data_IF_104150075703
#
_entry.id   IF_104150075703
#
_cell.length_a   1.000
_cell.length_b   1.000
_cell.length_c   1.000
_cell.angle_alpha   90.00
_cell.angle_beta   90.00
_cell.angle_gamma   90.00
#
_symmetry.space_group_name_H-M   'P 1'
#
loop_
_entity.id
_entity.type
_entity.pdbx_description
1 polymer ?
#
# COMPACT_ATOMS: atom_id res chain seq x y z
N UNK A 1 -1.38 18.03 -14.28
CA UNK A 1 -2.13 16.75 -14.36
C UNK A 1 -2.62 16.63 -12.56
N UNK A 2 -3.84 16.41 -12.64
CA UNK A 2 -4.50 16.16 -11.21
C UNK A 2 -3.74 14.69 -10.32
N UNK A 3 -3.49 14.90 -9.16
CA UNK A 3 -3.20 13.83 -8.51
C UNK A 3 -4.14 13.47 -7.56
N UNK A 4 -4.02 12.17 -6.93
CA UNK A 4 -4.40 12.22 -5.97
C UNK A 4 -3.94 10.73 -5.14
N UNK A 5 -3.93 11.21 -3.72
CA UNK A 5 -3.24 10.23 -2.59
C UNK A 5 -4.20 9.59 -2.13
N UNK A 6 -4.47 8.19 -2.09
CA UNK A 6 -6.04 7.52 -2.14
C UNK A 6 -5.49 6.54 -0.65
N UNK A 7 -6.42 6.55 0.34
CA UNK A 7 -6.13 5.77 1.83
C UNK A 7 -7.02 4.87 2.13
N UNK A 8 -7.29 3.70 2.49
CA UNK A 8 -8.15 2.75 3.21
C UNK A 8 -7.65 3.22 4.46
N UNK A 9 -8.88 3.21 5.62
CA UNK A 9 -8.83 3.73 6.42
C UNK A 9 -9.93 2.84 7.56
N UNK A 10 -10.37 2.06 6.88
CA UNK A 10 -11.42 1.16 7.51
C UNK A 10 -11.03 0.47 8.65
N UNK A 11 -11.71 0.55 9.76
CA UNK A 11 -11.18 0.03 10.97
C UNK A 11 -12.38 -0.41 11.78
N UNK A 12 -12.26 -1.68 12.68
CA UNK A 12 -13.10 -1.81 13.49
C UNK A 12 -13.27 -1.56 14.56
N UNK A 13 -12.38 -0.94 15.28
CA UNK A 13 -11.63 -0.80 16.33
C UNK A 13 -11.46 0.74 16.74
N UNK A 14 -11.68 1.69 17.78
CA UNK A 14 -11.11 2.95 17.89
C UNK A 14 -9.92 2.67 18.33
N UNK A 15 -8.94 1.40 18.74
CA UNK A 15 -7.56 1.36 18.87
C UNK A 15 -7.24 0.98 17.61
N UNK A 16 -7.06 0.88 16.49
CA UNK A 16 -6.71 0.53 15.24
C UNK A 16 -6.48 2.08 14.23
N UNK A 17 -7.32 3.08 14.07
CA UNK A 17 -6.67 4.36 14.29
C UNK A 17 -6.00 5.40 14.70
N UNK A 18 -4.99 4.59 16.07
CA UNK A 18 -5.11 5.66 17.26
C UNK A 18 -3.18 6.17 16.03
N UNK A 19 -2.68 5.50 15.43
CA UNK A 19 -1.64 6.04 14.73
C UNK A 19 -1.98 6.46 12.99
N UNK A 20 -3.32 6.46 13.02
CA UNK A 20 -3.55 7.12 11.08
C UNK A 20 -3.84 8.69 11.61
N UNK A 21 -3.72 9.37 12.52
CA UNK A 21 -3.37 10.46 12.91
C UNK A 21 -2.32 10.79 12.57
N UNK A 22 -0.95 10.48 12.71
CA UNK A 22 0.31 10.75 12.27
C UNK A 22 0.07 10.74 10.65
N UNK A 23 -0.03 9.42 10.40
CA UNK A 23 -0.28 9.90 9.09
C UNK A 23 -1.51 10.64 7.95
N UNK A 24 -1.83 10.68 8.52
CA UNK A 24 -3.20 11.97 7.96
C UNK A 24 -2.30 13.20 8.04
N UNK A 25 -1.54 13.72 9.33
CA UNK A 25 -0.74 15.12 9.67
C UNK A 25 0.32 15.24 8.58
N UNK A 26 1.08 14.27 8.33
CA UNK A 26 1.92 14.06 7.17
C UNK A 26 1.70 14.19 6.18
N UNK A 27 0.92 13.22 5.49
CA UNK A 27 0.20 13.13 3.91
C UNK A 27 -0.96 14.60 4.00
N UNK A 28 -1.26 15.22 4.30
CA UNK A 28 -1.95 16.62 4.67
C UNK A 28 -1.32 17.77 4.16
N UNK A 29 0.05 17.49 4.84
CA UNK A 29 1.18 18.82 4.90
C UNK A 29 1.47 18.54 3.03
N UNK A 30 2.15 17.12 3.04
CA UNK A 30 2.58 16.65 1.84
C UNK A 30 1.73 17.37 0.33
N UNK A 31 0.48 16.80 0.53
CA UNK A 31 -0.46 17.03 -0.34
C UNK A 31 -0.96 18.27 -0.59
N UNK A 32 -0.87 19.08 0.33
CA UNK A 32 -1.12 20.61 0.50
C UNK A 32 -0.11 21.55 -0.59
N UNK A 33 1.19 21.14 0.32
CA UNK A 33 2.41 21.65 -0.43
C UNK A 33 2.47 21.63 -1.66
N UNK A 34 2.22 20.27 -2.32
CA UNK A 34 2.12 20.04 -3.56
C UNK A 34 0.92 19.72 -4.62
N UNK A 35 -0.17 20.46 -4.16
CA UNK A 35 -1.24 20.43 -4.93
C UNK A 35 -1.85 19.12 -4.81
N UNK A 36 -1.44 18.23 -4.56
CA UNK A 36 -2.26 17.14 -4.61
C UNK A 36 -3.52 16.62 -3.80
N UNK A 37 -4.35 16.19 -4.22
CA UNK A 37 -6.03 15.68 -2.93
C UNK A 37 -5.60 14.39 -2.38
N UNK A 38 -5.78 14.48 -1.11
CA UNK A 38 -5.60 13.78 -0.27
C UNK A 38 -7.58 12.94 -0.16
N UNK A 39 -8.00 11.78 -0.01
CA UNK A 39 -8.82 10.56 -0.24
C UNK A 39 -8.65 9.96 0.82
N UNK A 40 -9.75 9.83 1.74
CA UNK A 40 -9.77 8.65 2.84
C UNK A 40 -11.09 8.24 2.97
N UNK A 41 -10.93 6.84 2.58
CA UNK A 41 -11.80 5.80 2.05
C UNK A 41 -12.22 5.47 3.81
N UNK A 42 -12.81 5.67 4.66
CA UNK A 42 -13.31 5.55 5.91
C UNK A 42 -14.32 4.41 6.34
N UNK A 43 -15.52 4.32 5.24
CA UNK A 43 -16.50 3.52 5.11
C UNK A 43 -16.44 2.15 4.25
N UNK A 44 -16.80 1.43 4.64
CA UNK A 44 -16.72 -0.42 4.16
C UNK A 44 -17.09 -0.37 2.77
N UNK A 45 -16.63 -0.43 1.79
CA UNK A 45 -17.08 -0.91 0.41
C UNK A 45 -17.95 -2.16 0.39
N UNK A 46 -17.39 -3.12 1.37
CA UNK A 46 -17.36 -4.86 1.60
C UNK A 46 -17.31 -4.77 2.53
N UNK A 47 -17.98 -5.79 3.46
CA UNK A 47 -17.84 -6.57 4.67
C UNK A 47 -16.60 -7.04 4.78
N UNK A 48 -15.74 -6.33 5.62
CA UNK A 48 -14.37 -6.95 5.73
C UNK A 48 -13.98 -8.61 6.16
N UNK A 49 -15.46 -8.44 7.22
CA UNK A 49 -15.64 -10.36 7.69
C UNK A 49 -14.65 -10.12 8.99
N UNK A 50 -14.66 -10.87 9.70
CA UNK A 50 -13.47 -11.12 11.19
C UNK A 50 -11.86 -11.46 10.69
N UNK A 51 -11.78 -11.27 9.72
CA UNK A 51 -10.08 -11.22 9.31
C UNK A 51 -9.95 -13.12 9.52
N UNK A 52 -10.78 -14.07 9.94
CA UNK A 52 -10.70 -15.45 9.68
C UNK A 52 -10.80 -16.09 8.47
N UNK A 53 -10.98 -17.29 8.24
CA UNK A 53 -11.31 -18.18 6.92
C UNK A 53 -13.18 -18.04 7.25
N UNK A 54 -13.58 -18.30 7.74
CA UNK A 54 -14.83 -18.62 8.21
C UNK A 54 -15.55 -17.76 7.69
N UNK A 55 -15.16 -16.46 7.95
CA UNK A 55 -16.03 -15.28 7.59
C UNK A 55 -15.82 -14.39 6.52
N UNK A 56 -16.51 -14.68 5.57
CA UNK A 56 -16.38 -14.31 4.18
C UNK A 56 -16.10 -12.54 4.53
N UNK A 57 -15.52 -12.03 3.66
CA UNK A 57 -14.83 -10.80 3.72
C UNK A 57 -13.99 -10.36 2.59
N UNK A 58 -13.94 -8.72 2.45
CA UNK A 58 -13.19 -8.71 1.28
C UNK A 58 -12.19 -7.47 2.44
N UNK A 59 -10.93 -7.61 2.89
CA UNK A 59 -10.27 -6.60 3.53
C UNK A 59 -9.74 -5.65 2.95
N UNK A 60 -9.42 -5.01 3.70
CA UNK A 60 -9.28 -3.14 3.59
C UNK A 60 -8.24 -3.11 2.43
N UNK A 61 -6.74 -4.33 2.19
CA UNK A 61 -5.78 -4.43 1.77
C UNK A 61 -6.37 -4.57 -0.07
N UNK A 62 -7.43 -5.26 -0.12
CA UNK A 62 -8.00 -5.48 -1.23
C UNK A 62 -9.33 -4.43 -1.66
N UNK A 63 -9.65 -4.09 -0.84
CA UNK A 63 -10.72 -2.12 -0.78
C UNK A 63 -10.21 -1.65 -1.88
N UNK A 64 -8.89 -1.57 -1.39
CA UNK A 64 -8.04 0.15 -1.98
C UNK A 64 -7.88 -0.21 -3.69
N UNK A 65 -8.18 -1.59 -4.27
CA UNK A 65 -8.46 -1.35 -5.36
C UNK A 65 -8.91 -0.59 -6.49
N UNK A 66 -10.43 -0.76 -5.25
CA UNK A 66 -11.71 0.04 -6.04
C UNK A 66 -11.25 1.58 -5.88
N UNK A 67 -10.10 1.91 -5.86
CA UNK A 67 -9.94 3.29 -5.73
C UNK A 67 -10.06 4.47 -7.06
N UNK A 68 -9.96 3.86 -7.81
CA UNK A 68 -10.48 5.08 -8.85
C UNK A 68 -12.22 4.76 -9.48
N UNK A 69 -12.68 3.65 -8.48
CA UNK A 69 -14.36 3.93 -9.12
C UNK A 69 -14.80 4.62 -8.15
N UNK A 70 -14.03 4.19 -6.84
CA UNK A 70 -14.62 5.55 -5.78
C UNK A 70 -14.21 6.92 -5.76
N UNK A 71 -13.28 7.30 -6.38
CA UNK A 71 -12.97 8.67 -7.30
C UNK A 71 -13.84 9.06 -7.93
N UNK A 72 -14.36 8.27 -9.15
CA UNK A 72 -15.38 8.61 -10.27
C UNK A 72 -16.51 8.98 -9.62
N UNK A 73 -17.07 7.97 -8.71
CA UNK A 73 -18.20 8.15 -8.05
C UNK A 73 -18.64 9.36 -7.42
N UNK A 74 -17.26 9.92 -6.30
CA UNK A 74 -17.95 11.05 -5.58
C UNK A 74 -17.03 12.54 -6.85
N UNK A 75 -16.85 11.87 -7.91
CA UNK A 75 -16.50 13.14 -8.83
C UNK A 75 -15.22 13.90 -8.92
N UNK A 76 -14.58 13.20 -8.12
CA UNK A 76 -12.43 13.45 -8.20
C UNK A 76 -12.07 12.93 -9.59
N UNK A 77 -11.44 14.42 -10.21
CA UNK A 77 -10.89 13.85 -11.18
C UNK A 77 -9.48 13.73 -10.76
N UNK A 78 -8.98 12.81 -11.85
CA UNK A 78 -6.97 12.27 -11.69
C UNK A 78 -6.89 12.19 -12.85
N UNK A 79 -5.42 12.48 -12.73
CA UNK A 79 -4.49 11.59 -13.78
C UNK A 79 -4.25 10.47 -13.25
N UNK A 80 -3.41 10.73 -12.24
CA UNK A 80 -2.39 9.84 -11.44
C UNK A 80 -3.03 9.42 -9.84
N UNK A 81 -3.09 8.17 -9.24
CA UNK A 81 -3.48 7.88 -7.91
C UNK A 81 -2.33 7.13 -7.30
N UNK A 82 -2.02 7.70 -6.09
CA UNK A 82 -1.06 6.92 -5.25
C UNK A 82 -1.79 6.22 -4.14
N UNK A 83 -2.14 4.63 -4.17
CA UNK A 83 -2.12 4.25 -3.33
C UNK A 83 -1.37 3.66 -1.59
N UNK A 84 -1.90 3.95 -0.77
CA UNK A 84 -0.36 4.23 0.33
C UNK A 84 -1.48 4.25 1.53
N UNK A 85 -0.49 2.95 2.62
CA UNK A 85 -0.98 2.32 3.74
C UNK A 85 -1.04 3.46 4.78
N UNK A 86 -1.98 3.10 5.06
CA UNK A 86 -2.12 4.34 7.10
C UNK A 86 -1.51 3.78 7.95
N UNK A 87 -0.26 2.93 7.90
CA UNK A 87 0.70 2.90 9.14
C UNK A 87 2.12 3.56 8.05
N UNK A 88 1.67 4.77 6.97
CA UNK A 88 2.89 5.33 6.58
C UNK A 88 2.89 6.83 7.30
N UNK A 89 4.06 7.44 7.04
CA UNK A 89 4.64 8.84 7.22
C UNK A 89 5.50 9.55 6.21
N UNK A 90 5.11 10.31 5.61
CA UNK A 90 5.47 11.33 4.50
C UNK A 90 6.68 12.19 4.62
N UNK A 91 7.78 12.21 4.47
CA UNK A 91 8.86 13.66 4.42
C UNK A 91 8.07 14.55 4.30
N UNK A 92 8.63 15.76 4.78
CA UNK A 92 8.20 17.13 4.32
C UNK A 92 8.10 17.91 3.44
N UNK A 93 9.91 17.19 2.76
CA UNK A 93 10.22 17.30 1.45
C UNK A 93 10.23 16.33 0.39
N UNK A 94 9.73 15.43 0.78
CA UNK A 94 9.33 13.91 -0.23
C UNK A 94 9.53 14.75 -1.50
N UNK A 95 10.28 14.07 -2.50
CA UNK A 95 9.70 14.50 -3.74
C UNK A 95 8.83 13.95 -4.46
N UNK A 96 8.21 14.55 -5.69
CA UNK A 96 7.05 14.57 -6.54
C UNK A 96 7.28 13.04 -7.22
N UNK A 97 6.82 12.03 -6.14
CA UNK A 97 6.81 10.51 -6.83
C UNK A 97 6.25 10.21 -7.93
N UNK A 98 5.10 11.05 -8.14
CA UNK A 98 4.07 10.81 -9.49
C UNK A 98 4.79 11.50 -10.89
N UNK A 99 5.99 12.12 -10.73
CA UNK A 99 6.90 12.48 -11.68
C UNK A 99 7.54 11.07 -11.87
N UNK A 100 8.13 10.66 -10.98
CA UNK A 100 8.54 9.75 -11.23
C UNK A 100 8.46 8.11 -11.50
N UNK A 101 7.32 8.10 -11.32
CA UNK A 101 6.28 7.00 -11.82
C UNK A 101 6.05 7.10 -13.47
N UNK A 102 6.17 8.62 -13.84
CA UNK A 102 6.04 8.90 -15.34
C UNK A 102 5.01 7.99 -16.03
N UNK A 103 3.31 8.27 -15.16
CA UNK A 103 2.74 7.85 -16.00
C UNK A 103 2.25 5.66 -16.13
N UNK A 104 3.40 5.25 -15.85
CA UNK A 104 3.84 3.99 -15.54
C UNK A 104 3.19 2.74 -14.33
N UNK A 105 2.86 2.07 -13.96
CA UNK A 105 2.68 1.44 -12.32
C UNK A 105 3.93 1.47 -12.04
N UNK A 106 3.97 2.64 -10.81
CA UNK A 106 4.76 3.12 -9.75
C UNK A 106 4.97 1.70 -8.65
N UNK A 107 6.10 1.31 -8.09
CA UNK A 107 6.14 0.35 -6.81
C UNK A 107 7.71 0.16 -6.62
N UNK A 108 7.61 0.06 -5.46
CA UNK A 108 9.02 -0.66 -4.63
C UNK A 108 9.26 -1.82 -3.87
N UNK A 109 10.45 -2.68 -4.91
CA UNK A 109 10.62 -3.57 -4.55
C UNK A 109 10.91 -3.79 -3.16
N UNK A 110 10.08 -5.17 -2.36
CA UNK A 110 10.03 -5.87 -0.98
C UNK A 110 11.39 -6.59 -1.42
N UNK A 111 12.55 -6.29 -0.74
CA UNK A 111 13.28 -8.04 -0.90
C UNK A 111 13.84 -8.18 0.67
N UNK A 112 12.92 -7.84 1.47
CA UNK A 112 13.65 -8.03 3.06
C UNK A 112 13.56 -9.57 3.79
N UNK A 113 12.08 -9.82 3.31
CA UNK A 113 11.58 -11.54 4.02
C UNK A 113 12.44 -12.57 2.17
N UNK A 114 13.24 -12.84 2.16
CA UNK A 114 13.54 -13.71 0.79
C UNK A 114 12.48 -15.28 0.55
N UNK A 115 12.58 -15.96 1.77
CA UNK A 115 12.01 -17.07 2.16
C UNK A 115 10.33 -17.10 2.28
N UNK A 116 10.06 -15.86 3.24
CA UNK A 116 8.63 -15.51 2.86
C UNK A 116 8.09 -15.25 1.29
N UNK A 117 9.14 -14.11 1.05
CA UNK A 117 8.34 -14.05 -0.94
C UNK A 117 8.89 -15.06 -1.60
N UNK A 118 9.69 -15.91 -1.48
CA UNK A 118 9.74 -17.09 -2.38
C UNK A 118 8.54 -18.20 -2.19
N UNK A 119 7.98 -18.47 -1.21
CA UNK A 119 7.08 -18.54 -0.28
C UNK A 119 5.56 -18.71 -1.14
N UNK A 120 5.58 -17.33 -0.71
CA UNK A 120 4.48 -16.55 -1.24
C UNK A 120 4.31 -16.35 -2.71
N UNK A 121 5.44 -15.83 -3.71
CA UNK A 121 5.49 -16.19 -5.01
C UNK A 121 4.55 -18.00 -5.54
N UNK A 122 5.61 -19.01 -5.03
CA UNK A 122 5.26 -20.84 -5.34
C UNK A 122 3.50 -21.00 -4.62
N UNK A 123 3.26 -20.01 -3.76
CA UNK A 123 1.83 -20.37 -3.07
C UNK A 123 0.71 -19.81 -4.32
N UNK A 124 1.05 -18.75 -5.01
CA UNK A 124 -0.03 -18.19 -5.80
C UNK A 124 0.46 -18.98 -7.50
N UNK A 125 1.45 -19.16 -7.43
CA UNK A 125 2.19 -19.51 -8.95
C UNK A 125 1.03 -20.48 -9.84
N UNK A 126 0.03 -21.23 -9.56
CA UNK A 126 -1.06 -22.21 -9.70
C UNK A 126 -1.98 -21.17 -10.81
N UNK A 127 -2.17 -20.04 -10.06
CA UNK A 127 -3.21 -18.88 -10.52
C UNK A 127 -2.79 -18.49 -12.03
N UNK A 128 -1.27 -18.41 -12.42
CA UNK A 128 -0.29 -17.92 -13.17
C UNK A 128 0.20 -18.53 -13.87
N UNK A 129 0.05 -20.07 -14.43
CA UNK A 129 1.11 -21.08 -14.45
C UNK A 129 2.08 -20.32 -15.59
N UNK A 130 1.36 -19.11 -16.55
CA UNK A 130 2.62 -18.91 -17.29
C UNK A 130 3.85 -17.80 -17.04
N UNK A 131 3.12 -17.12 -15.78
CA UNK A 131 3.72 -15.87 -15.23
C UNK A 131 4.68 -16.33 -14.17
N UNK A 132 6.41 -15.79 -14.73
CA UNK A 132 7.53 -16.35 -14.11
C UNK A 132 7.86 -15.01 -13.77
N UNK A 133 8.72 -14.92 -12.24
CA UNK A 133 9.27 -13.75 -11.90
C UNK A 133 10.25 -14.11 -10.83
N UNK A 134 11.64 -13.87 -10.49
CA UNK A 134 12.13 -13.80 -9.50
C UNK A 134 11.69 -12.83 -8.32
N UNK A 135 11.84 -13.50 -7.28
CA UNK A 135 12.00 -12.62 -5.91
C UNK A 135 12.60 -10.91 -5.61
N UNK A 136 13.51 -10.69 -6.46
CA UNK A 136 14.33 -10.00 -6.77
C UNK A 136 13.46 -7.94 -7.78
N UNK A 137 12.25 -8.99 -8.32
CA UNK A 137 11.61 -7.75 -9.06
C UNK A 137 10.18 -7.94 -7.79
N UNK A 138 9.88 -8.69 -6.57
CA UNK A 138 8.76 -8.84 -6.38
C UNK A 138 8.61 -7.33 -5.23
N UNK A 139 6.99 -6.85 -5.44
CA UNK A 139 6.99 -5.43 -4.71
C UNK A 139 6.44 -4.75 -3.78
N UNK A 140 6.15 -4.64 -2.84
CA UNK A 140 5.60 -4.13 -1.66
C UNK A 140 4.17 -3.35 -2.27
N UNK A 141 3.10 -3.51 -1.62
CA UNK A 141 1.80 -2.90 -2.29
C UNK A 141 1.31 -1.58 -1.12
N UNK A 142 1.87 -1.57 -0.36
CA UNK A 142 1.67 -0.31 0.84
C UNK A 142 1.67 1.05 0.16
N UNK A 143 2.75 1.12 -1.25
CA UNK A 143 2.85 2.64 -1.94
C UNK A 143 2.95 1.88 -3.08
N UNK A 144 1.57 2.17 -4.53
CA UNK A 144 1.95 2.20 -4.93
C UNK A 144 1.49 3.65 -6.33
N UNK A 145 1.76 4.13 -7.24
CA UNK A 145 1.56 5.02 -8.13
C UNK A 145 0.97 4.21 -9.35
N UNK A 146 -0.44 4.77 -9.72
CA UNK A 146 -1.10 4.32 -10.66
C UNK A 146 -1.66 5.09 -11.73
N UNK A 147 -1.72 5.49 -13.41
CA UNK A 147 -2.14 6.51 -14.05
C UNK A 147 -3.41 6.17 -14.22
N UNK A 148 -4.44 6.59 -14.54
CA UNK A 148 -5.63 6.60 -14.87
C UNK A 148 -5.80 5.85 -16.37
N UNK A 149 -5.21 4.97 -17.10
CA UNK A 149 -4.57 3.86 -17.75
C UNK A 149 -4.53 2.48 -17.35
N UNK A 150 -4.31 2.65 -15.99
CA UNK A 150 -4.96 1.49 -15.07
C UNK A 150 -6.19 0.93 -14.89
N UNK A 151 -6.99 1.92 -15.09
CA UNK A 151 -8.60 1.75 -14.09
C UNK A 151 -9.07 0.68 -14.66
N UNK A 152 -9.24 0.16 -16.01
CA UNK A 152 -9.64 -1.14 -16.47
C UNK A 152 -8.51 -2.86 -15.63
N UNK A 153 -7.56 -2.62 -15.80
CA UNK A 153 -6.78 -3.70 -14.55
C UNK A 153 -7.17 -3.24 -13.23
N UNK A 154 -7.22 -2.15 -12.78
CA UNK A 154 -7.84 -1.83 -11.56
C UNK A 154 -9.04 -2.86 -11.20
N UNK A 155 -9.70 -3.09 -11.62
CA UNK A 155 -11.11 -3.14 -11.93
C UNK A 155 -10.61 -5.24 -11.91
N UNK A 156 -10.09 -5.30 -13.15
CA UNK A 156 -9.64 -6.78 -13.27
C UNK A 156 -9.22 -7.54 -12.05
N UNK A 157 -8.49 -6.60 -10.85
CA UNK A 157 -8.09 -7.03 -9.66
C UNK A 157 -9.44 -7.42 -8.31
N UNK A 158 -9.97 -6.44 -8.82
CA UNK A 158 -11.58 -6.58 -7.72
C UNK A 158 -12.08 -7.81 -8.37
N UNK A 159 -12.30 -7.89 -10.04
CA UNK A 159 -13.19 -9.03 -10.73
C UNK A 159 -12.33 -10.37 -10.11
N UNK A 160 -10.89 -10.24 -10.16
CA UNK A 160 -10.39 -11.47 -9.62
C UNK A 160 -10.50 -12.19 -8.47
N UNK A 161 -10.78 -11.09 -7.80
CA UNK A 161 -10.99 -11.36 -5.82
C UNK A 161 -12.42 -12.03 -5.67
N UNK A 162 -12.84 -11.61 -6.33
CA UNK A 162 -14.98 -11.96 -6.00
C UNK A 162 -14.72 -13.32 -6.68
N UNK A 163 -14.41 -13.55 -8.28
CA UNK A 163 -14.28 -14.80 -8.80
C UNK A 163 -13.42 -15.90 -7.70
N UNK A 164 -12.43 -15.52 -7.26
CA UNK A 164 -11.30 -16.45 -6.12
C UNK A 164 -10.96 -16.23 -4.88
N UNK A 165 -12.64 -15.37 -3.78
CA UNK A 165 -12.66 -15.44 -2.53
C UNK A 165 -11.94 -16.72 -1.55
N UNK A 166 -13.30 -17.45 -1.91
CA UNK A 166 -12.97 -18.39 -1.34
C UNK A 166 -11.27 -19.30 -1.17
N UNK A 167 -10.96 -19.01 -2.75
CA UNK A 167 -9.64 -19.73 -2.50
C UNK A 167 -8.60 -18.62 -2.20
N UNK A 168 -8.38 -17.09 -2.12
CA UNK A 168 -7.68 -16.54 -2.02
C UNK A 168 -7.58 -17.03 -0.42
N UNK A 169 -8.69 -16.57 0.22
CA UNK A 169 -8.68 -16.81 1.68
C UNK A 169 -8.63 -18.03 2.32
N UNK A 170 -8.61 -19.00 1.44
CA UNK A 170 -7.91 -20.84 1.69
C UNK A 170 -6.14 -20.44 2.26
N UNK A 171 -5.90 -19.73 1.22
CA UNK A 171 -4.24 -19.39 1.28
C UNK A 171 -3.81 -18.60 1.84
N UNK A 172 -4.28 -17.43 1.87
CA UNK A 172 -4.07 -16.45 3.20
C UNK A 172 -4.13 -17.11 4.53
N UNK A 173 -4.87 -17.90 4.72
CA UNK A 173 -5.34 -18.28 6.13
C UNK A 173 -4.54 -19.77 6.74
N UNK A 174 -4.75 -20.97 5.57
CA UNK A 174 -4.44 -22.18 5.87
C UNK A 174 -3.53 -22.44 5.19
N UNK A 175 -3.24 -22.94 4.14
CA UNK A 175 -2.24 -23.03 3.62
C UNK A 175 -0.84 -22.54 2.83
N UNK A 176 -1.07 -21.40 2.33
CA UNK A 176 0.13 -20.81 2.04
C UNK A 176 0.70 -19.56 3.69
N UNK A 177 -0.42 -18.97 3.99
CA UNK A 177 -0.61 -18.02 4.90
C UNK A 177 0.75 -16.84 5.14
N UNK A 178 0.44 -16.38 4.00
CA UNK A 178 1.02 -15.33 3.57
C UNK A 178 0.41 -14.95 2.25
N UNK A 179 0.92 -13.44 1.92
CA UNK A 179 0.34 -12.53 0.97
C UNK A 179 -1.25 -12.43 0.79
N UNK A 180 -1.75 -11.00 1.16
CA UNK A 180 -2.88 -10.64 1.04
C UNK A 180 -3.34 -10.40 -0.16
N UNK A 181 -3.15 -9.10 -0.54
CA UNK A 181 -3.32 -8.71 -1.70
C UNK A 181 -2.04 -9.01 -2.75
N UNK A 182 -1.00 -8.59 -2.00
CA UNK A 182 0.47 -8.10 -2.85
C UNK A 182 0.85 -9.35 -3.52
N UNK A 183 0.95 -10.73 -3.41
CA UNK A 183 1.09 -11.67 -4.46
C UNK A 183 0.07 -11.98 -5.52
N UNK A 184 -0.84 -11.99 -5.56
CA UNK A 184 -1.88 -11.87 -6.66
C UNK A 184 -1.43 -10.40 -7.39
N UNK A 185 -1.37 -9.19 -7.07
CA UNK A 185 -1.24 -8.05 -7.36
C UNK A 185 0.38 -8.39 -8.71
N UNK A 186 1.34 -9.13 -7.69
CA UNK A 186 2.21 -9.00 -8.23
C UNK A 186 2.63 -10.02 -9.69
N UNK A 187 1.47 -10.32 -9.53
CA UNK A 187 1.20 -11.73 -10.72
C UNK A 187 0.01 -10.89 -11.86
N UNK A 188 -0.92 -10.16 -11.08
CA UNK A 188 -1.72 -9.60 -12.16
C UNK A 188 -0.98 -8.29 -13.35
N UNK A 189 0.06 -7.51 -12.64
CA UNK A 189 0.48 -6.75 -13.31
C UNK A 189 1.37 -7.17 -14.47
N UNK A 190 1.93 -8.29 -13.85
CA UNK A 190 2.65 -9.10 -15.33
C UNK A 190 2.31 -10.06 -16.12
N UNK A 191 1.09 -10.41 -15.72
CA UNK A 191 0.20 -10.52 -17.08
C UNK A 191 -0.60 -9.95 -17.27
N UNK A 192 -0.22 -8.42 -17.16
CA UNK A 192 -0.96 -7.49 -18.11
C UNK A 192 -0.06 -6.89 -19.07
N UNK A 193 -0.53 -5.89 -20.22
CA UNK A 193 0.37 -5.33 -21.01
C UNK A 193 1.16 -3.94 -20.40
N UNK A 194 0.46 -3.71 -18.90
CA UNK A 194 1.34 -2.30 -18.40
C UNK A 194 2.89 -2.95 -17.48
N UNK A 195 3.53 -1.69 -17.96
CA UNK A 195 5.12 -1.93 -17.78
C UNK A 195 5.15 -1.28 -15.82
N UNK A 196 6.07 -2.14 -15.20
CA UNK A 196 6.32 -1.55 -13.90
C UNK A 196 7.46 -0.46 -14.37
N UNK A 197 7.54 0.80 -13.30
CA UNK A 197 8.37 1.59 -13.03
C UNK A 197 8.84 1.03 -11.55
N UNK A 198 10.09 0.53 -11.43
CA UNK A 198 10.58 0.71 -9.95
C UNK A 198 11.30 1.90 -9.21
N UNK A 199 10.18 2.63 -8.03
CA UNK A 199 10.67 3.47 -7.79
C UNK A 199 12.03 3.80 -6.79
N UNK A 200 12.69 4.49 -6.40
CA UNK A 200 13.34 4.64 -5.57
C UNK A 200 13.25 3.77 -4.37
N UNK A 201 13.27 3.68 -3.33
CA UNK A 201 13.26 2.56 -2.19
C UNK A 201 13.02 3.44 -0.68
N UNK A 202 13.57 4.79 -1.15
CA UNK A 202 12.96 5.61 -0.03
C UNK A 202 11.48 5.64 -0.36
N UNK A 203 11.19 6.02 -1.11
CA UNK A 203 9.27 6.27 -1.06
C UNK A 203 8.39 5.07 -0.55
N UNK A 204 9.00 4.17 0.18
CA UNK A 204 8.66 3.22 0.88
C UNK A 204 9.54 2.60 1.48
N UNK A 205 10.30 3.03 2.78
CA UNK A 205 11.08 2.34 3.32
C UNK A 205 10.10 1.57 4.50
N UNK A 206 10.45 0.76 4.00
CA UNK A 206 9.74 -0.83 4.76
C UNK A 206 10.82 -1.12 5.81
N UNK A 207 10.08 -1.70 6.74
CA UNK A 207 11.00 -2.88 7.89
C UNK A 207 11.59 -1.98 8.68
N UNK A 208 11.56 -0.98 9.26
CA UNK A 208 12.13 0.47 10.06
C UNK A 208 12.88 -0.62 11.05
N UNK A 209 12.29 -1.68 11.81
CA UNK A 209 12.94 -1.98 12.65
C UNK A 209 14.75 -2.66 12.48
N UNK A 210 14.18 -3.63 11.39
CA UNK A 210 15.68 -4.46 10.58
C UNK A 210 16.52 -3.16 10.16
N UNK A 211 16.25 -2.37 10.12
CA UNK A 211 17.04 -1.13 9.29
C UNK A 211 18.28 -0.64 10.65
N UNK A 212 17.79 -0.26 11.82
CA UNK A 212 18.46 0.42 12.89
C UNK A 212 17.87 2.38 13.00
N UNK A 213 17.36 2.38 11.87
CA UNK A 213 16.92 3.78 11.56
C UNK A 213 15.84 4.82 12.83
N UNK A 214 15.30 3.73 13.38
CA UNK A 214 14.19 4.38 14.48
C UNK A 214 15.15 4.66 15.94
N UNK A 215 16.23 4.37 15.93
CA UNK A 215 17.31 4.30 17.15
C UNK A 215 18.12 5.46 16.76
N UNK A 216 17.72 5.86 15.71
CA UNK A 216 18.72 7.24 15.20
C UNK A 216 17.85 8.42 14.78
N UNK A 217 18.36 9.50 14.75
CA UNK A 217 17.93 10.84 13.48
C UNK A 217 18.53 10.50 12.22
N UNK A 218 18.67 8.93 12.01
CA UNK A 218 18.97 8.47 10.10
C UNK A 218 17.31 8.09 9.45
N UNK A 219 16.67 8.25 10.24
CA UNK A 219 14.88 7.99 9.41
C UNK A 219 14.69 9.02 8.64
N UNK A 220 14.54 9.70 8.96
CA UNK A 220 14.35 11.12 8.05
C UNK A 220 15.65 11.57 7.10
N UNK A 221 16.72 10.91 7.83
CA UNK A 221 18.16 11.22 6.47
C UNK A 221 17.86 10.71 5.29
N UNK A 222 17.05 9.55 5.63
CA UNK A 222 17.25 8.14 4.40
C UNK A 222 16.13 7.79 3.85
N UNK A 223 14.71 7.93 4.14
CA UNK A 223 13.45 7.75 3.54
C UNK A 223 12.60 8.95 3.69
N UNK A 224 11.73 9.03 2.57
CA UNK A 224 11.04 10.34 1.98
C UNK A 224 9.71 9.70 2.24
N UNK A 225 9.46 8.29 2.07
CA UNK A 225 7.89 7.62 3.24
C UNK A 225 8.54 6.45 4.40
N UNK A 226 7.91 6.96 5.00
CA UNK A 226 8.51 5.49 6.33
C UNK A 226 7.44 5.14 6.82
N UNK A 227 7.45 4.00 6.22
CA UNK A 227 6.34 2.68 6.46
C UNK A 227 6.49 1.82 7.37
N UNK A 228 5.86 1.91 8.85
CA UNK A 228 5.42 1.18 9.69
C UNK A 228 4.90 -0.25 9.85
N UNK A 229 5.40 -0.61 8.77
CA UNK A 229 5.18 -2.33 8.42
C UNK A 229 5.62 -3.03 9.73
N UNK A 230 4.94 -4.32 9.71
CA UNK A 230 5.88 -5.35 10.69
C UNK A 230 5.94 -4.96 12.07
N UNK A 231 5.21 -4.14 12.88
CA UNK A 231 5.38 -3.40 13.92
C UNK A 231 3.50 -3.90 14.43
N UNK A 232 3.28 -4.87 15.98
CA UNK A 232 1.97 -4.42 16.48
C UNK A 232 1.57 -3.34 16.68
N UNK A 233 0.47 -3.54 16.63
CA UNK A 233 -0.12 -1.99 16.92
C UNK A 233 -0.21 -0.74 17.32
N UNK A 234 -0.21 -1.32 18.81
CA UNK A 234 0.10 -0.56 20.09
C UNK A 234 1.87 0.23 19.66
N UNK A 235 2.37 -1.37 19.37
CA UNK A 235 4.24 -0.50 19.17
C UNK A 235 4.05 0.43 17.83
N UNK A 236 3.76 0.13 16.82
CA UNK A 236 3.59 1.26 15.45
C UNK A 236 2.83 2.46 15.92
N UNK A 237 1.88 2.67 16.96
CA UNK A 237 1.43 3.73 17.38
C UNK A 237 2.52 4.49 17.96
N UNK A 238 2.76 4.10 19.47
CA UNK A 238 3.74 4.37 19.66
C UNK A 238 5.23 4.88 18.98
N UNK A 239 5.57 4.49 18.15
CA UNK A 239 6.87 4.87 17.32
C UNK A 239 6.49 5.95 16.26
N UNK A 240 5.15 5.94 15.57
CA UNK A 240 4.90 6.99 14.66
C UNK A 240 4.69 8.20 15.56
N UNK A 241 4.39 8.05 16.78
CA UNK A 241 4.04 9.09 17.80
C UNK A 241 5.34 9.61 17.56
N UNK A 242 6.56 9.07 18.30
CA UNK A 242 7.41 9.50 18.53
C UNK A 242 8.33 10.38 17.85
N UNK A 243 7.90 9.49 17.22
CA UNK A 243 8.85 10.15 15.23
C UNK A 243 8.06 11.35 14.75
N UNK A 244 6.72 11.37 14.94
CA UNK A 244 5.83 12.96 14.99
C UNK A 244 6.44 13.62 15.72
N UNK A 245 6.62 13.33 17.11
CA UNK A 245 7.10 14.48 18.19
C UNK A 245 8.63 15.09 17.62
N UNK A 246 9.38 14.35 17.15
CA UNK A 246 10.74 14.66 16.61
C UNK A 246 10.94 16.02 15.47
N UNK A 247 9.10 15.41 14.71
CA UNK A 247 9.39 16.22 13.09
C UNK A 247 8.55 17.19 12.96
N UNK A 248 7.74 17.06 14.23
CA UNK A 248 6.14 18.09 13.90
C UNK A 248 6.38 19.64 13.10
N UNK A 249 7.46 20.20 13.42
CA UNK A 249 8.02 21.42 13.47
C UNK A 249 8.38 21.83 12.33
N UNK A 250 8.66 20.82 11.19
CA UNK A 250 8.99 20.62 9.80
C UNK A 250 7.48 20.72 8.86
N UNK A 251 6.33 20.53 9.68
CA UNK A 251 4.97 20.37 9.20
C UNK A 251 4.22 21.27 9.46
N UNK A 252 4.50 22.76 9.20
CA UNK A 252 4.41 24.24 9.74
C UNK A 252 3.74 24.88 8.02
#
# INVERSE_FOLDING_TARGET
MKNVVFMTAMVDAPDYLDYAEWCYKSWSHWCKKNNVELFILEDELQPKGDGTYKVPGMKPTWQRWHAMEVLDANGIEYDNVALVDIDTMVHWDCPNFFEEANGEFGAIQDRFFIEWTHNSINGYQDFWPDVKFDWTTYFNCGFIVLNKKHKDWCKSVTDFYYQNEDEIRLRQHKTVKKGSDQTPINYMIRASEHDINFLDERFNLQQLHLRGVLQSDLLWNVGWVWHFNGFEKKERNHLMRAVWEKVKHNYV
#
